data_IF_070726382872
#
_entry.id   IF_070726382872
#
_cell.length_a   1.000
_cell.length_b   1.000
_cell.length_c   1.000
_cell.angle_alpha   90.00
_cell.angle_beta   90.00
_cell.angle_gamma   90.00
#
_symmetry.space_group_name_H-M   'P 1'
#
loop_
_entity.id
_entity.type
_entity.pdbx_description
1 polymer ?
#
# COMPACT_ATOMS: atom_id res chain seq x y z
N UNK A 1 -1.58 -28.67 -6.70
CA UNK A 1 -2.31 -27.38 -6.68
C UNK A 1 -2.13 -26.12 -5.92
N UNK A 2 -0.87 -25.60 -4.90
CA UNK A 2 -0.88 -24.22 -4.06
C UNK A 2 -0.26 -23.54 -4.14
N UNK A 3 0.33 -23.08 -5.25
CA UNK A 3 1.81 -22.32 -5.00
C UNK A 3 1.66 -20.96 -5.90
N UNK A 4 0.61 -20.71 -5.86
CA UNK A 4 -0.01 -19.33 -6.13
C UNK A 4 -0.48 -18.22 -4.79
N UNK A 5 -0.34 -18.47 -3.69
CA UNK A 5 -0.60 -18.31 -2.61
C UNK A 5 0.60 -16.96 -1.75
N UNK A 6 1.60 -17.05 -2.23
CA UNK A 6 2.98 -16.33 -1.37
C UNK A 6 3.05 -15.50 -2.19
N UNK A 7 3.09 -14.49 -3.02
CA UNK A 7 3.63 -13.35 -3.74
C UNK A 7 2.89 -12.28 -3.36
N UNK A 8 1.89 -12.14 -2.94
CA UNK A 8 0.96 -11.22 -2.84
C UNK A 8 1.47 -10.47 -1.47
N UNK A 9 1.72 -10.49 -0.50
CA UNK A 9 1.86 -9.46 0.68
C UNK A 9 3.15 -8.40 0.23
N UNK A 10 4.04 -8.21 -0.42
CA UNK A 10 5.09 -7.40 -0.78
C UNK A 10 4.13 -6.89 -1.57
N UNK A 11 3.65 -7.01 -2.82
CA UNK A 11 4.00 -6.60 -4.25
C UNK A 11 2.21 -5.68 -3.83
N UNK A 12 1.27 -5.44 -2.92
CA UNK A 12 0.57 -4.31 -2.25
C UNK A 12 1.48 -3.05 -1.58
N UNK A 13 2.73 -3.19 -1.27
CA UNK A 13 3.92 -2.49 -0.32
C UNK A 13 4.47 -1.47 -1.02
N UNK A 14 4.07 -0.40 -2.34
CA UNK A 14 4.72 0.70 -2.83
C UNK A 14 4.42 1.97 -1.63
N UNK A 15 4.06 1.65 -0.74
CA UNK A 15 4.29 2.50 0.53
C UNK A 15 5.78 2.60 1.30
N UNK A 16 6.38 1.45 1.40
CA UNK A 16 7.17 1.27 2.34
C UNK A 16 8.63 1.35 1.42
N UNK A 17 8.89 3.02 2.28
CA UNK A 17 10.09 3.73 1.85
C UNK A 17 9.69 5.01 2.87
N UNK A 18 9.51 4.59 3.98
CA UNK A 18 9.69 6.17 4.54
C UNK A 18 8.48 5.95 6.42
N UNK A 19 8.80 6.12 7.58
CA UNK A 19 8.69 5.75 8.88
C UNK A 19 7.15 5.26 9.28
N UNK A 20 6.82 4.49 10.19
CA UNK A 20 6.06 3.75 10.72
C UNK A 20 5.06 4.96 10.66
N UNK A 21 3.62 5.07 10.25
CA UNK A 21 2.44 5.63 10.52
C UNK A 21 1.45 5.35 10.84
N UNK A 22 0.32 5.81 11.74
CA UNK A 22 -0.49 4.57 12.02
C UNK A 22 -1.57 3.80 10.41
N UNK A 23 -1.59 2.80 10.36
CA UNK A 23 -2.39 1.56 9.46
C UNK A 23 -3.90 2.66 9.72
N UNK A 24 -3.92 3.29 8.26
CA UNK A 24 -5.40 3.56 8.48
C UNK A 24 -6.75 1.82 8.32
N UNK A 25 -7.27 2.19 8.88
CA UNK A 25 -8.89 0.87 9.06
C UNK A 25 -9.56 0.38 7.78
N UNK A 26 -9.40 -1.08 7.58
CA UNK A 26 -9.68 -1.46 6.11
C UNK A 26 -10.96 -0.81 5.95
N UNK A 27 -10.91 -0.69 4.25
CA UNK A 27 -12.24 -0.02 3.82
C UNK A 27 -11.68 1.09 2.77
N UNK A 28 -10.88 2.32 2.79
CA UNK A 28 -10.69 2.74 1.84
C UNK A 28 -8.80 2.81 1.47
N UNK A 29 -8.50 2.11 0.66
CA UNK A 29 -7.33 2.39 0.58
C UNK A 29 -6.60 3.40 -0.60
N UNK A 30 -7.19 5.05 0.42
CA UNK A 30 -6.38 5.57 -0.57
C UNK A 30 -4.75 5.79 -0.80
N UNK A 31 -4.45 6.08 -2.07
CA UNK A 31 -2.79 5.98 -1.85
C UNK A 31 -2.18 6.70 -0.96
N UNK A 32 -1.40 6.22 -0.51
CA UNK A 32 -0.32 6.72 0.62
C UNK A 32 0.67 7.91 -0.24
N UNK A 33 -0.45 9.05 -0.06
CA UNK A 33 1.00 9.99 -0.37
C UNK A 33 1.28 10.50 0.87
N UNK A 34 2.69 10.32 0.60
CA UNK A 34 3.44 11.11 2.01
C UNK A 34 3.14 12.56 2.28
N UNK A 35 2.20 13.19 2.70
CA UNK A 35 1.93 14.78 2.80
C UNK A 35 1.42 14.88 4.33
N UNK A 36 1.88 16.05 4.65
CA UNK A 36 1.34 16.13 6.36
C UNK A 36 -0.12 16.05 6.45
N UNK A 37 -0.53 15.69 7.52
CA UNK A 37 -1.57 15.59 8.16
C UNK A 37 -1.66 16.86 8.71
N UNK A 38 -2.99 17.43 8.22
CA UNK A 38 -3.35 18.55 8.69
C UNK A 38 -5.03 18.35 8.78
N UNK A 39 -5.55 18.53 10.34
CA UNK A 39 -6.49 18.00 10.80
C UNK A 39 -7.27 19.78 11.05
N UNK A 40 -8.52 19.69 11.14
CA UNK A 40 -9.41 21.05 11.07
C UNK A 40 -9.00 21.84 12.30
N UNK A 41 -9.10 20.79 13.08
CA UNK A 41 -9.03 21.55 15.10
C UNK A 41 -7.86 22.03 15.54
N UNK A 42 -6.90 22.00 13.88
CA UNK A 42 -5.64 22.76 14.35
C UNK A 42 -5.86 24.79 14.08
N UNK A 43 -7.48 24.74 13.48
CA UNK A 43 -6.82 26.04 12.22
C UNK A 43 -8.21 26.91 13.15
N UNK A 44 -8.14 28.18 13.01
CA UNK A 44 -8.92 28.94 14.12
C UNK A 44 -10.45 29.33 12.90
N UNK A 45 -10.27 29.10 11.77
CA UNK A 45 -11.44 28.68 11.24
C UNK A 45 -11.94 27.26 10.89
N UNK A 46 -12.69 26.38 11.55
CA UNK A 46 -12.72 24.90 11.57
C UNK A 46 -13.59 24.89 10.30
N UNK A 47 -14.47 25.48 10.21
CA UNK A 47 -15.48 25.37 8.89
C UNK A 47 -14.79 25.90 7.74
N UNK A 48 -14.13 26.80 7.35
CA UNK A 48 -13.13 27.36 6.10
C UNK A 48 -11.84 25.45 5.75
N UNK A 49 -11.30 25.75 6.95
CA UNK A 49 -10.37 24.68 6.99
C UNK A 49 -10.62 23.31 6.72
N UNK A 50 -11.81 22.89 6.84
CA UNK A 50 -12.54 21.61 6.48
C UNK A 50 -12.94 21.77 4.97
N UNK A 51 -13.36 23.06 4.59
CA UNK A 51 -13.52 23.27 3.09
C UNK A 51 -12.71 22.76 2.06
N UNK A 52 -11.32 23.32 2.42
CA UNK A 52 -10.08 23.00 1.93
C UNK A 52 -9.30 22.29 2.25
N UNK A 53 -8.93 21.59 3.26
CA UNK A 53 -8.91 20.17 3.37
C UNK A 53 -9.60 18.97 2.88
N UNK A 54 -10.81 19.45 2.17
CA UNK A 54 -12.09 17.92 1.32
C UNK A 54 -10.96 18.74 -0.11
N UNK A 55 -11.28 19.84 -0.63
CA UNK A 55 -10.48 20.15 -1.85
C UNK A 55 -9.11 19.21 -1.82
N UNK A 56 -8.39 19.72 -0.48
CA UNK A 56 -6.72 19.29 -0.99
C UNK A 56 -6.88 17.95 -0.82
N UNK A 57 -7.68 16.26 -0.42
CA UNK A 57 -8.13 15.46 -0.38
C UNK A 57 -8.32 14.94 -2.01
N UNK A 58 -9.17 16.10 -2.85
CA UNK A 58 -9.51 15.90 -4.16
C UNK A 58 -8.62 15.63 -5.17
N UNK A 59 -7.62 16.79 -4.57
CA UNK A 59 -6.49 17.25 -5.96
C UNK A 59 -5.61 16.26 -5.46
N UNK A 60 -5.17 15.39 -4.12
CA UNK A 60 -4.66 14.80 -3.98
C UNK A 60 -4.84 13.56 -5.02
N UNK A 61 -6.15 13.33 -4.87
CA UNK A 61 -6.72 11.74 -5.54
C UNK A 61 -6.47 12.10 -6.81
N UNK A 62 -7.15 13.41 -7.78
CA UNK A 62 -6.50 13.77 -8.98
C UNK A 62 -5.45 13.46 -9.58
N UNK A 63 -4.73 13.70 -8.75
CA UNK A 63 -2.89 13.92 -9.44
C UNK A 63 -2.41 12.73 -9.17
N UNK A 64 -3.00 11.30 -8.29
CA UNK A 64 -2.15 10.01 -8.61
C UNK A 64 -3.03 9.65 -9.44
N UNK A 65 -4.24 9.72 -9.68
CA UNK A 65 -4.93 9.42 -11.18
C UNK A 65 -4.27 9.98 -12.53
N UNK A 66 -3.93 11.00 -12.39
CA UNK A 66 -3.03 11.72 -13.56
C UNK A 66 -1.28 11.01 -13.70
N UNK A 67 -0.91 10.48 -12.35
CA UNK A 67 0.44 10.41 -12.48
C UNK A 67 0.31 8.79 -13.27
N UNK A 68 -0.60 8.07 -12.83
CA UNK A 68 -1.24 6.80 -13.65
C UNK A 68 -1.29 6.79 -14.85
N UNK A 69 -1.98 7.80 -15.39
CA UNK A 69 -2.16 7.70 -16.86
C UNK A 69 -1.11 8.49 -17.03
N UNK A 70 -0.48 9.17 -17.45
CA UNK A 70 1.20 9.75 -17.66
C UNK A 70 2.46 8.36 -17.99
N UNK A 71 2.16 7.55 -16.87
CA UNK A 71 3.21 6.36 -16.61
C UNK A 71 2.41 5.18 -17.49
N UNK A 72 1.15 5.61 -18.14
CA UNK A 72 0.87 4.34 -18.65
C UNK A 72 0.82 5.02 -20.46
N UNK A 73 0.80 6.19 -20.69
CA UNK A 73 0.53 6.66 -22.03
C UNK A 73 2.55 7.09 -22.39
N UNK A 74 3.51 7.35 -21.50
CA UNK A 74 4.79 8.25 -21.74
C UNK A 74 5.52 6.54 -21.66
N UNK A 75 6.84 6.22 -22.92
CA UNK A 75 6.94 5.07 -23.09
C UNK A 75 8.29 4.85 -21.85
N UNK A 76 8.94 5.73 -21.75
CA UNK A 76 10.05 6.11 -20.58
C UNK A 76 9.77 6.36 -19.18
N UNK A 77 8.11 6.45 -19.34
CA UNK A 77 7.84 6.75 -17.77
C UNK A 77 6.94 5.08 -17.68
N UNK A 78 6.69 4.48 -18.22
CA UNK A 78 6.28 2.79 -18.25
C UNK A 78 7.49 2.33 -18.25
N UNK A 79 8.56 2.93 -19.13
CA UNK A 79 10.27 1.52 -18.82
C UNK A 79 10.59 1.70 -17.07
N UNK A 80 10.82 3.04 -17.05
CA UNK A 80 10.94 3.22 -15.53
C UNK A 80 10.42 2.63 -14.57
N UNK A 81 8.94 2.26 -14.63
CA UNK A 81 8.10 1.99 -13.53
C UNK A 81 8.36 0.25 -13.87
N UNK A 82 8.16 -0.32 -14.98
CA UNK A 82 8.11 -1.50 -15.06
C UNK A 82 9.61 -2.25 -14.27
N UNK A 83 10.86 -1.32 -14.13
CA UNK A 83 11.98 -1.74 -14.09
C UNK A 83 11.64 -1.14 -12.24
N UNK A 84 11.49 -0.53 -11.84
CA UNK A 84 11.15 -0.56 -10.28
C UNK A 84 10.29 -1.32 -9.87
N UNK A 85 8.90 -2.15 -10.61
CA UNK A 85 8.66 -3.30 -10.34
C UNK A 85 9.29 -4.41 -10.08
N UNK A 86 10.26 -4.47 -11.05
CA UNK A 86 11.05 -5.62 -11.09
C UNK A 86 11.73 -5.78 -9.55
N UNK A 87 12.54 -4.63 -9.21
CA UNK A 87 13.48 -4.66 -8.67
C UNK A 87 12.39 -4.87 -7.07
N UNK A 88 11.66 -4.11 -6.94
CA UNK A 88 10.73 -4.68 -6.09
C UNK A 88 10.49 -5.84 -5.88
N UNK A 89 9.92 -7.17 -6.64
CA UNK A 89 9.69 -8.05 -6.80
C UNK A 89 10.70 -9.11 -6.49
N UNK A 90 11.75 -8.66 -7.16
CA UNK A 90 13.27 -9.52 -6.43
C UNK A 90 13.42 -9.03 -4.98
N UNK A 91 13.21 -8.01 -4.55
CA UNK A 91 13.94 -7.51 -3.27
C UNK A 91 12.59 -7.97 -2.49
N UNK A 92 11.46 -8.53 -2.52
CA UNK A 92 10.25 -9.27 -1.98
C UNK A 92 11.01 -10.83 -1.98
N UNK A 93 11.07 -11.20 -2.84
CA UNK A 93 11.46 -12.76 -3.12
C UNK A 93 12.79 -12.91 -1.71
N UNK A 94 13.83 -11.84 -2.03
CA UNK A 94 14.92 -11.69 -1.68
C UNK A 94 14.60 -12.27 -0.05
N UNK A 95 13.97 -11.00 0.34
CA UNK A 95 13.01 -10.56 2.05
C UNK A 95 12.54 -11.86 2.52
N UNK A 96 11.68 -12.54 1.80
CA UNK A 96 10.95 -14.03 2.25
C UNK A 96 11.71 -15.46 1.90
N UNK A 97 12.82 -14.99 1.52
CA UNK A 97 14.03 -16.26 1.94
C UNK A 97 14.76 -16.11 3.03
N UNK A 98 14.54 -15.30 3.70
CA UNK A 98 15.05 -15.13 5.28
C UNK A 98 14.63 -15.52 5.75
N UNK A 99 15.48 -16.67 7.20
CA UNK A 99 14.89 -17.52 7.95
C UNK A 99 13.90 -16.72 8.96
N UNK A 100 14.10 -15.56 9.00
CA UNK A 100 12.76 -15.06 10.04
C UNK A 100 11.71 -14.78 9.36
N UNK A 101 11.83 -14.38 8.07
CA UNK A 101 10.52 -14.02 7.40
C UNK A 101 9.58 -15.51 6.87
N UNK A 102 10.33 -16.90 6.53
CA UNK A 102 10.02 -17.90 6.35
C UNK A 102 9.32 -18.38 7.56
N UNK A 103 9.99 -18.15 9.00
CA UNK A 103 9.51 -19.02 10.20
C UNK A 103 8.41 -18.04 10.34
N UNK A 104 8.13 -16.67 10.24
CA UNK A 104 6.99 -15.84 10.21
C UNK A 104 5.83 -16.48 9.34
N UNK A 105 6.12 -16.46 8.24
CA UNK A 105 5.19 -17.29 6.79
C UNK A 105 4.11 -18.82 7.65
N UNK A 106 5.61 -19.30 8.35
CA UNK A 106 5.14 -20.60 8.87
C UNK A 106 3.58 -20.35 9.84
N UNK A 107 4.06 -19.68 10.99
CA UNK A 107 3.50 -18.94 11.78
C UNK A 107 2.18 -18.65 10.89
N UNK A 108 1.92 -18.19 9.97
CA UNK A 108 0.84 -17.26 9.83
C UNK A 108 -0.44 -18.35 8.95
N UNK A 109 0.88 -19.79 8.46
CA UNK A 109 0.09 -20.51 7.77
C UNK A 109 -0.86 -21.58 8.76
N UNK A 110 0.02 -21.91 9.79
CA UNK A 110 -0.80 -22.13 10.88
C UNK A 110 -2.02 -21.59 11.27
N UNK A 111 -1.90 -20.90 11.29
CA UNK A 111 -2.99 -19.66 11.54
C UNK A 111 -4.02 -20.15 10.88
N UNK A 112 -3.56 -19.29 9.48
CA UNK A 112 -4.99 -19.60 8.39
C UNK A 112 -5.20 -21.17 8.71
N UNK A 113 -4.74 -22.04 8.80
CA UNK A 113 -5.34 -23.58 8.72
C UNK A 113 -6.30 -23.75 10.12
N UNK A 114 -6.01 -23.29 11.21
CA UNK A 114 -6.85 -23.09 12.11
C UNK A 114 -8.57 -22.53 11.81
N UNK A 115 -7.60 -21.36 11.23
CA UNK A 115 -9.12 -20.73 10.96
C UNK A 115 -9.85 -21.23 10.11
N UNK A 116 -9.37 -21.67 9.13
CA UNK A 116 -10.15 -22.49 8.10
C UNK A 116 -10.97 -23.52 8.44
N UNK A 117 -10.25 -24.30 9.98
CA UNK A 117 -11.10 -25.64 10.24
C UNK A 117 -11.97 -24.91 11.06
N UNK A 118 -12.38 -23.67 11.94
CA UNK A 118 -13.40 -22.99 12.49
C UNK A 118 -14.31 -22.38 11.72
N UNK A 119 -14.27 -22.45 10.04
CA UNK A 119 -15.39 -22.43 9.54
C UNK A 119 -16.17 -23.70 9.04
N UNK A 120 -17.66 -23.21 9.48
CA UNK A 120 -18.83 -24.43 9.27
C UNK A 120 -18.75 -24.52 7.82
N UNK A 121 -19.10 -26.09 7.63
CA UNK A 121 -19.42 -26.30 5.98
C UNK A 121 -20.52 -25.70 5.65
#
# INVERSE_FOLDING_TARGET
MYQKLLFCSLCAALPMLLPAAPEPEAGNAQPLINRKGLEPENFADRSAAETLLNERKALILKMHRTRLELIRKDPKLKRIHAQITALYRELAVELDSKREMTLLNSDLRLLDSKINSLRKK
#
